data_IF_180453012757
#
_entry.id   IF_180453012757
#
_cell.length_a   1.000
_cell.length_b   1.000
_cell.length_c   1.000
_cell.angle_alpha   90.00
_cell.angle_beta   90.00
_cell.angle_gamma   90.00
#
_symmetry.space_group_name_H-M   'P 1'
#
loop_
_entity.id
_entity.type
_entity.pdbx_description
1 polymer ?
#
# COMPACT_ATOMS: atom_id res chain seq x y z
N UNK A 1 -2.94 22.20 12.86
CA UNK A 1 -2.19 20.98 12.65
C UNK A 1 -1.92 20.76 10.89
N UNK A 2 -1.06 20.64 10.02
CA UNK A 2 -1.00 20.63 9.01
C UNK A 2 -1.71 19.62 8.38
N UNK A 3 -1.98 19.13 7.14
CA UNK A 3 -2.73 17.93 6.56
C UNK A 3 -1.37 16.54 6.86
N UNK A 4 -0.47 17.29 6.29
CA UNK A 4 0.61 16.39 6.72
C UNK A 4 0.70 15.58 8.14
N UNK A 5 0.99 16.15 8.71
CA UNK A 5 0.97 15.90 10.59
C UNK A 5 -0.36 14.93 10.86
N UNK A 6 -1.12 15.63 10.62
CA UNK A 6 -2.49 14.81 10.51
C UNK A 6 -2.69 13.49 9.60
N UNK A 7 -2.24 12.90 8.61
CA UNK A 7 -1.58 11.59 8.05
C UNK A 7 -0.76 10.68 8.55
N UNK A 8 0.60 11.57 9.22
CA UNK A 8 1.40 10.97 9.76
C UNK A 8 0.83 10.63 11.02
N UNK A 9 0.37 11.19 11.65
CA UNK A 9 0.22 11.28 13.04
C UNK A 9 -1.08 10.15 12.82
N UNK A 10 -2.10 9.51 12.24
CA UNK A 10 -3.18 9.07 12.11
C UNK A 10 -2.40 7.26 11.47
N UNK A 11 -1.41 7.68 10.22
CA UNK A 11 -0.57 6.08 10.34
C UNK A 11 -0.05 5.75 11.55
N UNK A 12 0.61 6.03 12.27
CA UNK A 12 1.66 5.83 13.22
C UNK A 12 0.51 5.31 14.43
N UNK A 13 -0.48 5.98 14.77
CA UNK A 13 -1.55 5.89 15.66
C UNK A 13 -2.07 4.11 15.23
N UNK A 14 -2.29 4.33 14.19
CA UNK A 14 -3.36 3.05 13.90
C UNK A 14 -2.26 2.15 14.08
N UNK A 15 -0.97 2.06 13.70
CA UNK A 15 0.03 1.01 13.90
C UNK A 15 -0.02 0.58 14.69
N UNK A 16 0.38 1.20 16.09
CA UNK A 16 0.35 0.95 17.47
C UNK A 16 -1.01 0.57 17.82
N UNK A 17 -1.94 0.99 17.58
CA UNK A 17 -3.22 0.53 18.21
C UNK A 17 -3.56 -1.08 17.47
N UNK A 18 -2.77 -1.09 16.08
CA UNK A 18 -3.18 -2.65 15.45
C UNK A 18 -2.36 -3.48 16.06
N UNK A 19 -0.96 -3.12 16.45
CA UNK A 19 0.01 -4.20 16.30
C UNK A 19 0.92 -4.05 15.19
N UNK A 20 0.78 -3.24 14.14
CA UNK A 20 1.47 -3.51 13.07
C UNK A 20 2.79 -2.69 13.18
N UNK A 21 2.96 -1.46 14.14
CA UNK A 21 4.43 -0.98 13.80
C UNK A 21 4.59 -1.40 15.92
N UNK A 22 5.58 -1.73 16.30
CA UNK A 22 6.29 -2.11 17.61
C UNK A 22 7.53 -1.00 17.85
N UNK A 23 7.68 -0.64 19.08
CA UNK A 23 8.99 -0.48 19.48
C UNK A 23 10.14 -1.71 20.09
N UNK A 24 10.94 -1.54 20.36
CA UNK A 24 11.89 -2.75 21.22
C UNK A 24 13.00 -2.92 20.29
N UNK A 25 13.64 -4.43 20.66
CA UNK A 25 14.37 -4.32 19.93
C UNK A 25 14.46 -5.95 18.93
N UNK A 26 14.68 -5.72 17.23
CA UNK A 26 14.54 -6.74 16.82
C UNK A 26 15.41 -6.88 15.60
N UNK A 27 15.73 -8.50 15.81
CA UNK A 27 16.03 -8.83 14.55
C UNK A 27 16.46 -9.40 13.26
N UNK A 28 16.18 -8.47 12.39
CA UNK A 28 15.72 -8.54 11.23
C UNK A 28 16.36 -9.76 10.18
N UNK A 29 15.58 -9.92 8.96
CA UNK A 29 15.99 -11.51 8.37
C UNK A 29 17.27 -11.23 7.91
N UNK A 30 18.27 -9.80 7.48
CA UNK A 30 19.06 -9.67 7.10
C UNK A 30 20.33 -9.33 8.08
N UNK A 31 20.05 -10.01 9.64
CA UNK A 31 20.97 -9.75 10.60
C UNK A 31 20.92 -8.79 11.47
N UNK A 32 20.52 -7.71 10.78
CA UNK A 32 20.66 -6.28 11.23
C UNK A 32 19.42 -6.08 12.54
N UNK A 33 19.77 -5.42 13.59
CA UNK A 33 18.94 -5.19 14.99
C UNK A 33 18.49 -3.49 14.45
N UNK A 34 17.16 -3.56 14.87
CA UNK A 34 16.43 -2.47 14.50
C UNK A 34 15.33 -2.27 15.44
N UNK A 35 15.44 -0.69 15.95
CA UNK A 35 15.09 -0.15 17.46
C UNK A 35 13.28 -0.53 16.89
N UNK A 36 12.76 -0.42 15.95
CA UNK A 36 11.08 -1.23 15.84
C UNK A 36 11.16 -1.92 14.58
N UNK A 37 9.85 -2.87 14.34
CA UNK A 37 8.94 -3.65 13.95
C UNK A 37 8.05 -3.02 13.36
N UNK A 38 7.71 -3.31 11.98
CA UNK A 38 6.80 -3.48 11.10
C UNK A 38 5.96 -4.01 10.26
N UNK A 39 4.76 -4.53 10.52
CA UNK A 39 4.47 -5.64 9.88
C UNK A 39 2.93 -5.22 9.58
N UNK A 40 2.74 -5.23 8.31
CA UNK A 40 1.41 -4.50 7.32
C UNK A 40 0.22 -5.50 7.77
N UNK A 41 0.41 -6.75 7.34
CA UNK A 41 -0.29 -8.03 7.77
C UNK A 41 -1.02 -7.98 9.02
N UNK A 42 -0.75 -6.83 10.18
CA UNK A 42 -1.84 -6.79 11.04
C UNK A 42 -2.97 -5.72 11.12
N UNK A 43 -2.97 -4.85 10.10
CA UNK A 43 -3.63 -4.47 9.81
C UNK A 43 -5.08 -5.11 9.41
N UNK A 44 -5.78 -5.95 9.60
CA UNK A 44 -6.97 -6.43 9.79
C UNK A 44 -7.78 -6.40 9.72
N UNK A 45 -8.38 -5.23 10.67
CA UNK A 45 -9.89 -4.66 10.49
C UNK A 45 -10.38 -4.10 9.74
N UNK A 46 -11.58 -3.63 9.27
CA UNK A 46 -12.42 -2.81 8.22
C UNK A 46 -11.53 -1.28 8.81
N UNK A 47 -11.60 -1.42 9.95
CA UNK A 47 -11.30 0.47 10.78
C UNK A 47 -9.80 0.78 10.44
N UNK A 48 -9.14 -0.35 10.66
CA UNK A 48 -8.04 -0.51 10.51
C UNK A 48 -7.27 -0.03 8.94
N UNK A 49 -7.54 -0.92 8.23
CA UNK A 49 -7.62 -0.85 6.26
C UNK A 49 -8.25 0.35 6.32
N UNK A 50 -9.45 1.43 6.36
CA UNK A 50 -9.82 1.97 6.51
C UNK A 50 -9.25 3.42 7.06
N UNK A 51 -8.59 3.50 7.92
CA UNK A 51 -7.76 4.67 8.73
C UNK A 51 -6.60 4.51 7.84
N UNK A 52 -5.46 3.32 7.35
CA UNK A 52 -4.76 3.32 6.60
C UNK A 52 -4.73 3.52 5.10
N UNK A 53 -5.91 3.38 4.61
CA UNK A 53 -6.30 3.77 3.05
C UNK A 53 -6.39 5.48 3.07
N UNK A 54 -6.99 6.28 4.16
CA UNK A 54 -6.70 7.59 4.34
C UNK A 54 -5.73 8.47 4.12
N UNK A 55 -4.70 7.53 5.15
CA UNK A 55 -3.45 7.86 5.30
C UNK A 55 -2.50 8.16 4.16
N UNK A 56 -2.85 7.09 3.30
CA UNK A 56 -1.79 7.01 1.62
C UNK A 56 -2.38 7.78 0.91
N UNK A 57 -4.06 7.58 0.94
CA UNK A 57 -4.70 9.08 -0.14
C UNK A 57 -4.07 10.31 0.52
N UNK A 58 -4.02 10.63 1.46
CA UNK A 58 -3.57 11.91 2.18
C UNK A 58 -2.07 12.18 1.82
N UNK A 59 -1.43 11.15 2.02
CA UNK A 59 -0.02 11.21 0.98
C UNK A 59 0.50 11.49 -0.31
N UNK A 60 -0.76 11.32 -0.96
CA UNK A 60 -0.78 11.29 -2.38
C UNK A 60 -1.44 12.45 -2.67
N UNK A 61 -2.34 13.10 -2.07
CA UNK A 61 -2.90 14.01 -2.32
C UNK A 61 -1.80 15.04 -1.63
N UNK A 62 -1.10 15.42 -0.59
CA UNK A 62 -0.35 16.12 -0.16
C UNK A 62 0.89 16.00 -1.10
N UNK A 63 1.55 15.21 -1.81
CA UNK A 63 2.69 15.11 -2.87
C UNK A 63 2.22 15.59 -3.60
N UNK A 64 0.96 15.87 -4.23
CA UNK A 64 0.93 16.35 -5.88
C UNK A 64 1.21 15.53 -6.95
N UNK A 65 1.59 14.31 -6.66
CA UNK A 65 1.80 13.51 -7.96
C UNK A 65 0.85 12.82 -8.35
N UNK A 66 0.75 13.44 -10.14
CA UNK A 66 0.13 13.26 -10.94
C UNK A 66 0.33 11.51 -11.72
N UNK A 67 -1.16 10.61 -11.51
CA UNK A 67 -1.00 9.06 -11.85
C UNK A 67 -2.00 8.92 -12.35
N UNK A 68 -2.26 7.83 -13.27
CA UNK A 68 -3.56 7.50 -14.29
C UNK A 68 -3.90 6.20 -13.59
N UNK A 69 -3.24 5.29 -12.80
CA UNK A 69 -4.10 4.28 -12.27
C UNK A 69 -2.87 3.57 -11.02
N UNK A 70 -3.68 3.28 -9.77
CA UNK A 70 -2.91 2.74 -8.62
C UNK A 70 -2.34 1.25 -8.95
N UNK A 71 -1.43 0.96 -9.27
CA UNK A 71 -0.79 -1.16 -8.41
C UNK A 71 -0.68 -1.18 -7.29
N UNK A 72 -1.41 -2.43 -6.82
CA UNK A 72 -0.69 -2.85 -5.72
C UNK A 72 -0.62 -4.79 -5.80
N UNK A 73 1.37 -4.39 -5.58
CA UNK A 73 2.36 -5.60 -5.98
C UNK A 73 1.45 -7.06 -4.86
N UNK A 74 0.97 -7.85 -5.04
CA UNK A 74 0.93 -8.77 -4.65
C UNK A 74 2.00 -9.57 -3.76
N UNK A 75 1.68 -9.80 -2.66
CA UNK A 75 -0.33 -9.80 -2.05
C UNK A 75 -0.46 -8.97 -1.01
N UNK A 76 0.15 -7.91 -0.17
CA UNK A 76 -0.12 -7.32 0.57
C UNK A 76 0.13 -5.92 0.27
N UNK A 77 0.45 -5.13 -1.33
CA UNK A 77 0.40 -4.04 -1.81
C UNK A 77 -1.48 -4.35 -1.91
N UNK A 78 -1.96 -5.28 -2.38
CA UNK A 78 -3.48 -5.43 -3.03
C UNK A 78 -4.45 -4.87 -2.05
N UNK A 79 -4.20 -5.46 -1.15
CA UNK A 79 -5.37 -4.67 0.43
C UNK A 79 -5.15 -2.78 0.37
N UNK A 80 -3.89 -2.76 0.47
CA UNK A 80 -3.16 -1.12 0.27
C UNK A 80 -3.67 -0.47 -0.83
N UNK A 81 -3.43 -0.86 -1.79
CA UNK A 81 -4.11 -0.04 -3.21
C UNK A 81 -5.36 -0.18 -2.55
N UNK A 82 -6.62 -1.15 -2.83
CA UNK A 82 -7.84 -1.16 -3.23
C UNK A 82 -8.14 -0.33 -1.68
N UNK A 83 -7.49 -0.28 -0.42
CA UNK A 83 -7.68 0.78 0.33
C UNK A 83 -7.68 2.46 0.08
N UNK A 84 -6.75 2.50 -0.76
CA UNK A 84 -6.35 3.75 -0.89
C UNK A 84 -7.39 4.02 -2.41
N UNK A 85 -7.49 3.24 -2.78
CA UNK A 85 -8.43 3.99 -3.97
C UNK A 85 -9.90 4.36 -3.06
N UNK A 86 -10.43 3.24 -2.57
CA UNK A 86 -11.35 3.52 -1.62
C UNK A 86 -11.95 4.90 -0.91
N UNK A 87 -10.73 5.43 -0.41
CA UNK A 87 -10.61 6.56 0.41
C UNK A 87 -9.79 7.66 -0.36
N UNK A 88 -9.29 7.91 -1.64
CA UNK A 88 -9.63 8.77 -2.58
C UNK A 88 -10.65 9.05 -3.35
N UNK A 89 -11.49 8.43 -3.35
CA UNK A 89 -13.30 8.08 -3.63
C UNK A 89 -14.16 9.20 -2.55
N UNK A 90 -13.92 8.56 -1.37
CA UNK A 90 -14.80 8.77 -0.72
C UNK A 90 -14.12 10.06 0.59
N UNK A 91 -13.09 10.61 0.39
CA UNK A 91 -12.77 11.59 0.73
C UNK A 91 -12.12 12.65 0.48
N UNK A 92 -11.28 12.85 -1.42
CA UNK A 92 -11.20 13.73 -1.84
C UNK A 92 -11.60 13.44 -3.52
N UNK A 93 -13.24 12.97 -3.67
CA UNK A 93 -13.87 12.93 -4.97
C UNK A 93 -12.83 12.48 -6.29
N UNK A 94 -11.96 11.44 -6.22
CA UNK A 94 -10.83 11.40 -7.16
C UNK A 94 -11.49 9.90 -7.41
N UNK A 95 -11.62 9.63 -8.05
CA UNK A 95 -12.26 8.10 -8.60
C UNK A 95 -11.03 6.95 -9.73
N UNK A 96 -10.28 6.64 -9.03
CA UNK A 96 -8.73 6.01 -9.71
C UNK A 96 -8.99 5.03 -10.01
N UNK A 97 -8.59 4.42 -11.02
CA UNK A 97 -8.60 2.80 -11.60
C UNK A 97 -7.68 1.96 -10.51
N UNK A 98 -7.71 0.79 -10.34
CA UNK A 98 -6.48 0.48 -9.40
C UNK A 98 -6.37 -1.34 -10.07
N UNK A 99 -5.16 -1.48 -10.17
CA UNK A 99 -4.91 -3.24 -10.59
C UNK A 99 -4.23 -3.41 -9.86
N UNK A 100 -4.01 -5.06 -9.92
CA UNK A 100 -2.94 -5.83 -8.92
C UNK A 100 -2.57 -6.89 -9.71
N UNK A 101 -1.28 -7.79 -8.93
CA UNK A 101 -0.70 -9.11 -9.87
C UNK A 101 -1.10 -10.49 -8.81
N UNK A 102 -1.03 -11.36 -10.15
CA UNK A 102 -1.23 -12.57 -9.14
C UNK A 102 0.42 -12.84 -9.27
N UNK A 103 0.72 -13.50 -8.28
CA UNK A 103 1.95 -14.42 -8.55
C UNK A 103 2.21 -15.56 -9.45
N UNK A 104 0.75 -16.34 -9.72
CA UNK A 104 0.93 -17.12 -10.13
C UNK A 104 0.16 -16.73 -11.71
N UNK A 105 0.44 -17.37 -12.99
CA UNK A 105 -0.72 -17.31 -13.82
C UNK A 105 -1.53 -17.74 -14.09
N UNK A 106 -2.41 -17.68 -14.59
CA UNK A 106 -3.98 -18.43 -14.30
C UNK A 106 -3.89 -19.31 -15.73
N UNK A 107 -4.16 -20.45 -15.35
CA UNK A 107 -3.82 -21.73 -16.00
C UNK A 107 -5.29 -21.81 -17.19
N UNK A 108 -6.71 -20.94 -16.87
CA UNK A 108 -7.28 -21.23 -17.90
C UNK A 108 -7.68 -19.58 -18.47
N UNK A 109 -8.35 -19.80 -19.87
CA UNK A 109 -9.10 -18.73 -20.49
C UNK A 109 -8.20 -17.85 -20.72
N UNK A 110 -8.47 -16.15 -19.91
CA UNK A 110 -7.86 -15.03 -19.67
C UNK A 110 -6.40 -15.41 -19.50
N UNK A 111 -5.28 -15.56 -19.95
CA UNK A 111 -3.87 -15.62 -19.28
C UNK A 111 -3.52 -14.71 -18.57
N UNK A 112 -2.40 -14.54 -17.87
CA UNK A 112 -1.98 -13.32 -17.81
C UNK A 112 -1.77 -12.95 -15.40
N UNK A 113 -0.97 -12.07 -15.47
CA UNK A 113 -1.01 -11.94 -14.41
C UNK A 113 -1.35 -10.67 -13.58
N UNK A 114 -2.06 -10.16 -14.18
CA UNK A 114 -2.31 -8.93 -14.29
C UNK A 114 -4.38 -8.89 -13.80
N UNK A 115 -4.73 -7.97 -12.70
CA UNK A 115 -6.26 -8.25 -12.61
C UNK A 115 -6.60 -6.79 -11.97
N UNK A 116 -7.82 -6.37 -12.85
CA UNK A 116 -8.28 -5.08 -12.28
C UNK A 116 -7.79 -4.00 -13.81
N UNK A 117 -7.76 -2.94 -13.57
CA UNK A 117 -7.35 -1.74 -14.40
C UNK A 117 -6.29 -2.17 -15.80
N UNK A 118 -6.67 -1.75 -16.96
CA UNK A 118 -5.09 -1.92 -17.32
C UNK A 118 -3.98 -1.07 -17.35
N UNK A 119 -2.50 -1.68 -17.29
CA UNK A 119 -1.74 -0.96 -16.48
C UNK A 119 -1.19 -0.01 -17.48
N UNK A 120 -1.60 1.62 -17.82
CA UNK A 120 -1.55 2.07 -18.79
C UNK A 120 -1.19 3.33 -18.11
N UNK A 121 -0.55 4.22 -18.73
CA UNK A 121 0.17 5.52 -18.32
C UNK A 121 1.11 5.67 -17.06
N UNK A 122 0.74 6.87 -16.43
CA UNK A 122 1.52 7.04 -15.25
C UNK A 122 1.11 5.76 -13.73
N UNK A 123 2.31 5.02 -13.42
CA UNK A 123 1.37 4.05 -12.21
C UNK A 123 2.20 4.31 -11.17
N UNK A 124 1.26 4.82 -9.81
CA UNK A 124 1.69 4.86 -8.60
C UNK A 124 1.84 3.34 -8.26
N UNK A 125 2.64 3.01 -7.75
CA UNK A 125 3.09 1.74 -6.88
C UNK A 125 2.67 1.97 -5.70
N UNK A 126 1.83 1.20 -4.63
CA UNK A 126 1.92 1.24 -3.75
C UNK A 126 1.99 -0.03 -2.86
N UNK A 127 2.87 -0.09 -1.83
CA UNK A 127 3.34 -1.40 -1.18
C UNK A 127 3.51 -1.06 0.12
N UNK A 128 3.96 -2.09 1.10
CA UNK A 128 4.11 -1.80 2.64
C UNK A 128 5.47 -1.03 2.86
N UNK A 129 6.50 -2.04 2.46
CA UNK A 129 7.56 -2.22 2.77
C UNK A 129 8.93 -2.12 1.76
N UNK A 130 9.46 -0.83 1.45
CA UNK A 130 10.45 -1.66 0.53
C UNK A 130 11.92 -1.16 0.96
N UNK A 131 13.03 -2.46 0.53
CA UNK A 131 13.84 -2.71 0.87
C UNK A 131 14.53 -2.55 -0.25
N UNK A 132 14.74 -3.85 -1.14
CA UNK A 132 15.48 -3.97 -1.89
C UNK A 132 14.83 -3.67 -3.53
N UNK A 133 13.40 -3.54 -3.31
CA UNK A 133 12.87 -3.11 -4.34
C UNK A 133 12.71 -4.60 -5.08
N UNK A 134 12.61 -5.89 -4.63
CA UNK A 134 12.77 -7.05 -5.81
C UNK A 134 10.93 -7.51 -6.02
N UNK A 135 10.18 -7.22 -5.25
CA UNK A 135 8.84 -7.28 -6.17
C UNK A 135 8.43 -6.10 -6.93
N UNK A 136 8.79 -4.62 -7.11
CA UNK A 136 8.62 -4.07 -8.14
C UNK A 136 9.22 -4.18 -9.02
N UNK A 137 10.70 -4.76 -9.14
CA UNK A 137 11.56 -5.48 -10.25
C UNK A 137 10.71 -5.92 -10.84
N UNK A 138 10.20 -7.30 -10.08
CA UNK A 138 9.39 -8.15 -10.79
C UNK A 138 8.36 -7.51 -11.58
N UNK A 139 7.57 -7.08 -11.22
CA UNK A 139 6.73 -6.64 -11.70
C UNK A 139 7.07 -5.68 -13.17
N UNK A 140 8.00 -5.01 -12.89
CA UNK A 140 8.44 -4.01 -14.04
C UNK A 140 9.48 -4.90 -15.63
N UNK A 141 9.40 -6.19 -15.40
CA UNK A 141 9.96 -7.08 -16.14
C UNK A 141 8.65 -7.75 -16.62
#
# INVERSE_FOLDING_TARGET
MTTEQNYKTLFIDNGLRSGALKFGEFTLKSGRVSPYFFNAGQFYTGRALAELGRSYAAAIIESGIEFDVLFGPAYKGITLAAATSIALADHYDRDVPYCFNRKEAKNHGEGGTMVGAPLEGRVLIIDDVITAGTAIREVMQ
#
